data_IF_157335385795
#
_entry.id   IF_157335385795
#
_cell.length_a   1.000
_cell.length_b   1.000
_cell.length_c   1.000
_cell.angle_alpha   90.00
_cell.angle_beta   90.00
_cell.angle_gamma   90.00
#
_symmetry.space_group_name_H-M   'P 1'
#
loop_
_entity.id
_entity.type
_entity.pdbx_description
1 polymer ?
#
# COMPACT_ATOMS: atom_id res chain seq x y z
N UNK A 1 23.49 18.45 -26.62
CA UNK A 1 22.86 18.63 -25.60
C UNK A 1 21.76 17.44 -25.28
N UNK A 2 22.16 16.84 -24.04
CA UNK A 2 20.88 16.17 -23.34
C UNK A 2 20.62 16.63 -22.89
N UNK A 3 18.48 16.25 -23.32
CA UNK A 3 17.49 16.77 -23.28
C UNK A 3 17.49 16.39 -21.44
N UNK A 4 17.24 17.79 -20.69
CA UNK A 4 17.25 17.52 -19.04
C UNK A 4 16.03 16.89 -19.00
N UNK A 5 16.04 15.82 -18.12
CA UNK A 5 14.99 14.82 -17.81
C UNK A 5 14.94 15.18 -16.21
N UNK A 6 13.71 15.07 -15.46
CA UNK A 6 13.62 15.35 -14.03
C UNK A 6 13.10 13.77 -13.81
N UNK A 7 13.15 13.45 -12.76
CA UNK A 7 13.57 11.84 -11.94
C UNK A 7 12.83 11.97 -10.74
N UNK A 8 11.70 11.24 -10.69
CA UNK A 8 10.89 11.10 -9.03
C UNK A 8 10.67 9.41 -8.68
N UNK A 9 11.23 8.84 -7.44
CA UNK A 9 10.82 7.64 -7.34
C UNK A 9 9.85 7.75 -6.04
N UNK A 10 9.50 6.32 -6.23
CA UNK A 10 8.48 6.30 -4.77
C UNK A 10 8.51 4.44 -4.55
N UNK A 11 8.28 4.10 -3.45
CA UNK A 11 8.35 2.49 -3.13
C UNK A 11 6.63 2.49 -3.05
N UNK A 12 6.41 1.03 -3.10
CA UNK A 12 4.76 0.71 -2.72
C UNK A 12 4.93 0.87 -1.26
N UNK A 13 3.79 0.08 -0.36
CA UNK A 13 3.33 -0.11 0.29
C UNK A 13 2.30 -1.14 0.63
N UNK A 14 2.44 -2.54 1.55
CA UNK A 14 1.22 -3.22 1.82
C UNK A 14 0.83 -3.09 3.59
N UNK A 15 -0.63 -3.25 3.57
CA UNK A 15 -1.18 -3.29 5.39
C UNK A 15 -1.26 -4.69 5.43
N UNK A 16 0.01 -4.85 6.64
CA UNK A 16 -0.23 -5.83 7.25
C UNK A 16 -0.86 -6.51 8.02
N UNK A 17 -1.81 -5.73 9.18
CA UNK A 17 -2.46 -5.80 10.00
C UNK A 17 -3.83 -4.41 10.08
N UNK A 18 -4.99 -4.34 10.61
CA UNK A 18 -5.41 -3.42 11.09
C UNK A 18 -6.68 -3.08 9.67
N UNK A 19 -7.03 -3.89 8.99
CA UNK A 19 -8.02 -3.55 8.00
C UNK A 19 -9.00 -3.17 8.12
N UNK A 20 -9.90 -2.70 7.21
CA UNK A 20 -11.18 -2.08 8.44
C UNK A 20 -11.50 -1.69 9.61
N UNK A 21 -10.82 -1.99 10.48
CA UNK A 21 -10.95 -1.91 12.06
C UNK A 21 -9.97 -0.34 12.64
N UNK A 22 -9.20 -0.40 11.41
CA UNK A 22 -8.47 1.39 11.35
C UNK A 22 -9.89 2.23 11.31
N UNK A 23 -10.78 2.36 10.64
CA UNK A 23 -11.57 3.14 10.15
C UNK A 23 -12.49 3.70 11.74
N UNK A 24 -12.56 2.28 12.89
CA UNK A 24 -13.14 2.50 13.70
C UNK A 24 -12.31 2.73 15.31
N UNK A 25 -11.11 3.10 14.69
CA UNK A 25 -10.17 3.52 15.91
C UNK A 25 -9.28 2.48 16.53
N UNK A 26 -9.10 1.44 15.74
CA UNK A 26 -7.87 0.25 15.87
C UNK A 26 -7.09 0.85 15.36
N UNK A 27 -5.84 0.27 15.54
CA UNK A 27 -4.25 0.69 15.26
C UNK A 27 -4.40 -0.27 13.89
N UNK A 28 -3.68 0.55 12.73
CA UNK A 28 -3.02 -0.10 11.49
C UNK A 28 -1.79 -0.54 11.59
N UNK A 29 -1.16 -1.05 11.05
CA UNK A 29 0.57 -1.29 10.71
C UNK A 29 0.32 -1.72 8.80
N UNK A 30 1.71 -0.25 8.80
CA UNK A 30 1.71 -1.19 7.46
C UNK A 30 2.83 -0.69 6.70
N UNK A 31 3.56 -1.61 5.94
CA UNK A 31 5.00 -1.67 5.49
C UNK A 31 5.24 -1.43 4.56
N UNK A 32 6.22 -0.53 4.04
CA UNK A 32 6.97 -0.06 3.08
C UNK A 32 7.53 -1.18 2.17
N UNK A 33 7.15 -1.27 0.64
CA UNK A 33 7.57 -2.16 -0.21
C UNK A 33 8.72 -1.78 -1.22
N UNK A 34 10.24 -1.88 -0.68
CA UNK A 34 11.24 -0.71 -1.06
C UNK A 34 11.93 -1.74 -2.65
N UNK A 35 11.49 -2.40 -2.67
CA UNK A 35 11.67 -3.30 -3.96
C UNK A 35 10.67 -3.29 -5.13
N UNK A 36 10.03 -2.91 -4.58
CA UNK A 36 8.35 -2.19 -5.67
C UNK A 36 7.85 -0.96 -5.88
N UNK A 37 8.75 -0.80 -7.19
CA UNK A 37 8.91 1.19 -7.45
C UNK A 37 8.27 1.63 -8.25
N UNK A 38 7.65 3.00 -8.12
CA UNK A 38 7.22 4.03 -9.67
C UNK A 38 8.13 4.97 -9.55
N UNK A 39 8.57 5.20 -10.96
CA UNK A 39 9.28 5.85 -11.30
C UNK A 39 8.47 7.06 -12.38
N UNK A 40 8.75 8.10 -12.29
CA UNK A 40 8.16 9.05 -12.62
C UNK A 40 9.77 10.32 -13.70
N UNK A 41 9.28 10.30 -15.11
CA UNK A 41 10.17 11.19 -15.64
C UNK A 41 9.68 12.42 -16.06
N UNK A 42 9.83 13.58 -15.98
CA UNK A 42 9.35 14.41 -16.68
C UNK A 42 10.38 14.89 -17.61
N UNK A 43 9.92 15.85 -18.50
CA UNK A 43 10.85 16.52 -19.68
C UNK A 43 10.57 17.43 -20.38
N UNK A 44 10.81 18.12 -20.92
CA UNK A 44 10.05 19.02 -21.98
C UNK A 44 8.94 18.46 -23.35
N UNK A 45 8.19 19.08 -23.57
CA UNK A 45 7.22 19.19 -24.40
C UNK A 45 7.29 20.10 -25.62
N UNK A 46 6.98 19.73 -26.69
CA UNK A 46 6.24 20.66 -27.26
C UNK A 46 5.08 22.35 -27.17
N UNK A 47 4.37 20.71 -26.96
CA UNK A 47 3.54 21.49 -26.22
C UNK A 47 2.47 21.52 -24.58
N UNK A 48 2.10 22.80 -23.87
CA UNK A 48 1.61 22.33 -22.45
C UNK A 48 0.69 21.00 -22.10
N UNK A 49 1.42 20.84 -20.51
CA UNK A 49 0.52 19.66 -20.35
C UNK A 49 -1.00 19.91 -20.08
N UNK A 50 -1.80 18.94 -20.79
CA UNK A 50 -3.59 19.33 -20.17
C UNK A 50 -4.57 18.20 -19.52
N UNK A 51 -4.90 18.53 -18.77
CA UNK A 51 -5.40 17.86 -17.98
C UNK A 51 -6.68 17.27 -18.76
N UNK A 52 -6.86 16.30 -19.04
CA UNK A 52 -7.40 15.21 -19.69
C UNK A 52 -8.31 14.36 -18.73
N UNK A 53 -8.17 14.15 -17.31
CA UNK A 53 -8.84 13.31 -16.64
C UNK A 53 -8.33 14.12 -14.91
N UNK A 54 -9.18 14.08 -13.76
CA UNK A 54 -8.75 14.56 -12.25
C UNK A 54 -8.10 12.67 -11.87
N UNK A 55 -6.85 12.33 -11.99
CA UNK A 55 -6.19 11.47 -11.25
C UNK A 55 -5.10 11.87 -10.48
N UNK A 56 -4.97 10.96 -9.45
CA UNK A 56 -3.53 11.32 -8.29
C UNK A 56 -2.54 11.89 -9.19
N UNK A 57 -1.81 11.18 -10.49
CA UNK A 57 -0.72 11.98 -11.00
C UNK A 57 -0.69 13.10 -11.46
N UNK A 58 -1.75 13.37 -12.46
CA UNK A 58 -1.70 14.23 -12.98
C UNK A 58 -2.46 15.71 -11.75
N UNK A 59 -3.12 15.32 -11.07
CA UNK A 59 -3.37 16.48 -9.94
C UNK A 59 -1.48 17.03 -9.27
N UNK A 60 -1.00 15.37 -8.65
CA UNK A 60 -0.11 15.78 -8.43
C UNK A 60 0.87 16.72 -9.19
N UNK A 61 1.44 16.60 -10.48
CA UNK A 61 2.44 17.12 -11.20
C UNK A 61 1.52 19.13 -11.24
N UNK A 62 0.38 18.84 -11.24
CA UNK A 62 -0.17 20.69 -11.31
C UNK A 62 -0.34 21.18 -10.17
N UNK A 63 0.13 20.69 -8.86
CA UNK A 63 -0.16 21.08 -7.64
C UNK A 63 1.57 21.09 -7.51
N UNK A 64 2.17 20.65 -7.84
CA UNK A 64 3.84 20.63 -7.66
C UNK A 64 4.23 21.75 -8.49
N UNK A 65 3.59 21.91 -10.08
CA UNK A 65 3.63 23.35 -10.78
C UNK A 65 3.17 24.24 -9.69
N UNK A 66 1.94 24.31 -9.87
CA UNK A 66 1.08 25.66 -8.89
C UNK A 66 2.22 26.07 -7.62
N UNK A 67 2.64 25.07 -6.46
CA UNK A 67 3.73 25.38 -5.67
C UNK A 67 4.68 26.46 -6.46
N UNK A 68 5.05 25.69 -7.36
CA UNK A 68 6.50 26.24 -7.72
C UNK A 68 6.23 27.89 -8.73
N UNK A 69 4.74 28.10 -8.96
CA UNK A 69 4.36 29.14 -9.48
C UNK A 69 4.83 29.08 -11.15
N UNK A 70 5.28 27.92 -11.70
CA UNK A 70 5.46 27.95 -13.06
C UNK A 70 4.23 27.38 -13.84
N UNK A 71 3.95 28.68 -14.39
CA UNK A 71 3.10 28.33 -15.73
C UNK A 71 3.40 28.34 -17.52
N UNK A 72 2.68 27.84 -17.69
CA UNK A 72 2.68 27.73 -19.03
C UNK A 72 4.26 26.84 -19.73
N UNK A 73 4.51 25.96 -18.72
CA UNK A 73 5.93 25.22 -19.30
C UNK A 73 5.27 23.35 -20.38
N UNK A 74 5.59 24.05 -21.39
CA UNK A 74 5.48 22.21 -21.76
C UNK A 74 6.07 21.30 -21.21
N UNK A 75 5.69 20.68 -20.66
CA UNK A 75 6.43 19.27 -20.40
C UNK A 75 5.53 18.12 -20.63
N UNK A 76 6.25 16.84 -20.83
CA UNK A 76 5.38 15.72 -20.88
C UNK A 76 6.32 15.01 -19.46
N UNK A 77 5.03 13.41 -19.17
CA UNK A 77 5.21 12.89 -18.35
C UNK A 77 6.00 11.33 -19.08
N UNK A 78 6.54 10.65 -18.33
CA UNK A 78 6.62 9.22 -18.71
C UNK A 78 6.46 8.47 -16.91
N UNK A 79 5.35 7.47 -16.96
CA UNK A 79 5.87 6.61 -15.62
C UNK A 79 5.94 5.08 -15.59
N UNK A 80 7.26 4.80 -15.33
CA UNK A 80 7.18 3.42 -15.05
C UNK A 80 6.82 2.94 -13.85
N UNK A 81 6.22 1.28 -13.92
CA UNK A 81 5.83 1.24 -12.54
C UNK A 81 5.71 -0.13 -12.38
N UNK A 82 6.02 -1.04 -11.29
CA UNK A 82 6.10 -2.33 -10.90
C UNK A 82 4.76 -2.37 -9.69
N UNK A 83 4.35 -1.34 -9.36
CA UNK A 83 3.14 -1.82 -8.71
C UNK A 83 1.83 -1.60 -9.38
N UNK A 84 1.18 -2.29 -9.64
CA UNK A 84 -0.64 -3.01 -9.55
C UNK A 84 -0.86 -2.06 -9.25
N UNK A 85 -2.22 -1.17 -10.29
CA UNK A 85 -3.36 -0.61 -9.94
C UNK A 85 -4.16 -0.85 -9.31
N UNK A 86 -4.93 -0.46 -8.23
CA UNK A 86 -5.74 -1.19 -7.76
C UNK A 86 -5.55 -2.61 -7.12
N UNK A 87 -4.69 -2.62 -5.92
CA UNK A 87 -4.49 -3.46 -5.26
C UNK A 87 -4.18 -3.96 -4.42
N UNK A 88 -4.60 -2.51 -3.41
CA UNK A 88 -4.17 -2.05 -1.88
C UNK A 88 -2.82 -1.79 -1.76
N UNK A 89 -2.04 -2.03 -3.19
CA UNK A 89 -0.73 -1.52 -2.39
C UNK A 89 0.04 -0.16 -2.71
N UNK A 90 -0.94 0.90 -2.39
CA UNK A 90 -0.44 2.31 -2.33
C UNK A 90 -0.43 3.10 -3.89
N UNK A 91 -0.52 2.01 -4.81
CA UNK A 91 -0.17 2.96 -6.24
C UNK A 91 -0.87 4.20 -6.33
N UNK A 92 -1.70 4.80 -5.60
CA UNK A 92 -2.13 6.32 -6.04
C UNK A 92 -1.43 6.96 -5.37
N UNK A 93 -0.62 6.58 -4.10
CA UNK A 93 0.34 7.96 -2.75
C UNK A 93 1.69 7.56 -4.04
N UNK A 94 2.03 6.33 -3.87
CA UNK A 94 3.70 6.06 -4.66
C UNK A 94 3.29 6.75 -5.93
N UNK A 95 3.07 7.04 -6.62
CA UNK A 95 2.81 7.66 -8.32
C UNK A 95 2.79 9.17 -7.89
N UNK A 96 1.68 9.69 -7.13
CA UNK A 96 2.22 11.21 -6.83
C UNK A 96 3.15 11.68 -6.27
N UNK A 97 3.73 10.76 -5.26
CA UNK A 97 5.36 11.08 -4.61
C UNK A 97 6.06 11.13 -5.36
N UNK A 98 5.88 9.90 -6.42
CA UNK A 98 7.10 10.14 -7.36
C UNK A 98 6.93 11.41 -8.66
N UNK A 99 5.69 11.71 -8.93
CA UNK A 99 5.35 12.70 -10.12
C UNK A 99 5.69 13.87 -9.03
N UNK A 100 5.58 14.39 -7.85
CA UNK A 100 5.72 15.55 -7.13
C UNK A 100 7.27 15.63 -7.36
N UNK A 101 8.57 14.66 -6.50
CA UNK A 101 9.95 14.27 -6.93
C UNK A 101 10.15 14.81 -8.50
N UNK A 102 10.07 14.46 -9.04
CA UNK A 102 10.08 14.28 -10.57
C UNK A 102 10.31 15.77 -11.18
N UNK A 103 8.53 16.95 -10.62
CA UNK A 103 8.67 18.19 -11.23
C UNK A 103 10.06 19.04 -10.35
N UNK A 104 10.37 18.64 -9.03
CA UNK A 104 10.71 19.30 -8.60
C UNK A 104 12.57 19.49 -8.94
N UNK A 105 12.82 17.80 -9.22
CA UNK A 105 13.98 17.49 -9.44
C UNK A 105 14.14 18.25 -11.02
N UNK A 106 12.66 18.01 -11.73
CA UNK A 106 13.07 18.68 -13.18
C UNK A 106 13.46 20.07 -13.17
N UNK A 107 13.45 20.64 -12.57
CA UNK A 107 13.38 22.42 -12.11
C UNK A 107 14.36 22.61 -11.11
N UNK A 108 15.20 21.95 -10.96
CA UNK A 108 16.62 21.60 -9.92
C UNK A 108 15.97 22.84 -8.61
N UNK A 109 14.27 22.18 -8.18
CA UNK A 109 14.10 22.92 -6.88
C UNK A 109 14.23 21.95 -5.42
N UNK A 110 14.62 22.47 -4.45
CA UNK A 110 14.23 21.93 -3.13
C UNK A 110 13.35 21.45 -2.95
N UNK A 111 12.98 20.38 -2.46
CA UNK A 111 12.13 19.37 -1.92
C UNK A 111 11.88 19.22 -0.22
N UNK A 112 11.78 20.19 0.04
CA UNK A 112 11.22 19.52 2.08
C UNK A 112 10.31 18.72 2.23
N UNK A 113 10.50 17.54 3.32
CA UNK A 113 9.53 16.15 3.11
C UNK A 113 8.19 16.84 3.93
N UNK A 114 7.86 18.31 4.76
CA UNK A 114 6.87 18.87 4.76
C UNK A 114 5.74 19.46 3.31
N UNK A 115 6.82 19.96 2.84
CA UNK A 115 6.17 20.32 1.30
C UNK A 115 5.68 19.10 0.41
N UNK A 116 6.69 18.04 0.44
CA UNK A 116 6.23 16.97 -0.38
C UNK A 116 4.77 15.98 0.45
N UNK A 117 5.11 16.23 1.66
CA UNK A 117 3.53 15.55 2.32
C UNK A 117 2.25 16.30 2.33
N UNK A 118 2.72 17.66 2.19
CA UNK A 118 1.24 18.70 1.76
C UNK A 118 1.07 18.02 0.23
N UNK A 119 1.79 18.02 -0.57
CA UNK A 119 1.20 18.29 -2.05
C UNK A 119 0.69 16.58 -2.22
N UNK A 120 1.67 15.93 -1.56
CA UNK A 120 1.05 14.48 -1.36
C UNK A 120 -0.76 14.44 -0.87
N UNK A 121 -1.20 14.77 -0.23
CA UNK A 121 -2.44 14.97 0.68
C UNK A 121 -3.16 15.80 -0.42
N UNK A 122 -2.97 16.73 -1.08
CA UNK A 122 -4.08 17.55 -2.34
C UNK A 122 -3.89 16.50 -2.92
N UNK A 123 -3.01 15.69 -3.53
CA UNK A 123 -3.41 14.60 -4.66
C UNK A 123 -4.41 13.62 -4.50
N UNK A 124 -4.01 13.23 -3.30
CA UNK A 124 -4.95 11.67 -2.62
C UNK A 124 -5.88 12.25 -2.17
N UNK A 125 -6.86 13.57 -1.70
CA UNK A 125 -7.80 14.45 -1.61
C UNK A 125 -8.73 14.15 -2.18
N UNK A 126 -8.10 14.51 -3.78
CA UNK A 126 -9.52 14.45 -5.48
C UNK A 126 -9.23 13.04 -5.59
N UNK A 127 -8.29 12.01 -5.17
CA UNK A 127 -9.06 10.53 -5.71
C UNK A 127 -9.43 10.20 -4.22
N UNK A 128 -9.53 10.42 -3.10
CA UNK A 128 -10.07 9.18 -1.98
C UNK A 128 -10.80 10.82 -1.02
N UNK A 129 -11.97 10.87 -1.37
CA UNK A 129 -12.54 11.71 -0.30
C UNK A 129 -12.45 12.65 1.11
N UNK A 130 -11.69 11.00 2.13
CA UNK A 130 -10.91 11.56 2.91
C UNK A 130 -9.90 10.85 3.04
N UNK A 131 -8.57 10.70 2.85
CA UNK A 131 -7.31 9.71 2.92
C UNK A 131 -7.14 9.64 4.23
N UNK A 132 -6.91 8.83 5.16
CA UNK A 132 -6.34 8.30 6.09
C UNK A 132 -5.02 9.03 6.50
N UNK A 133 -4.06 9.09 5.04
CA UNK A 133 -2.77 9.37 5.08
C UNK A 133 -1.75 8.42 5.19
N UNK A 134 -2.25 7.02 5.94
CA UNK A 134 -1.19 5.74 6.25
C UNK A 134 -0.65 5.72 4.55
N UNK A 135 -1.40 5.51 3.84
CA UNK A 135 -0.95 4.89 2.40
C UNK A 135 0.16 5.80 1.98
N UNK A 136 0.28 7.16 2.24
CA UNK A 136 1.08 8.21 1.72
C UNK A 136 2.54 8.34 2.56
N UNK A 137 2.09 7.98 4.10
CA UNK A 137 3.06 8.09 5.59
C UNK A 137 3.88 7.07 5.17
N UNK A 138 3.27 5.56 4.87
CA UNK A 138 4.43 4.38 4.42
C UNK A 138 5.00 4.52 3.08
N UNK A 139 4.61 4.93 2.16
CA UNK A 139 5.25 5.26 0.70
C UNK A 139 6.29 5.85 1.01
N UNK A 140 6.31 7.08 2.05
CA UNK A 140 7.17 8.06 2.57
C UNK A 140 8.52 7.78 3.49
N UNK A 141 8.27 6.84 4.23
CA UNK A 141 9.09 5.88 4.78
C UNK A 141 9.25 4.76 4.95
N UNK A 142 11.29 5.10 5.22
CA UNK A 142 11.72 3.51 5.26
C UNK A 142 11.58 2.60 6.35
N UNK A 143 10.51 2.94 7.15
CA UNK A 143 9.93 2.05 8.51
C UNK A 143 8.68 1.92 8.23
N UNK A 144 8.23 0.43 9.11
CA UNK A 144 7.08 -0.25 9.09
C UNK A 144 6.30 1.10 10.05
N UNK A 145 5.13 1.36 9.43
CA UNK A 145 3.89 2.59 10.50
C UNK A 145 3.25 1.97 10.93
N UNK A 146 2.86 2.76 12.38
CA UNK A 146 1.71 2.13 12.81
C UNK A 146 0.98 3.36 12.66
N UNK A 147 -0.44 3.24 12.50
CA UNK A 147 -1.53 4.59 12.73
C UNK A 147 -2.65 4.16 13.46
N UNK A 148 -3.23 5.04 14.27
CA UNK A 148 -4.18 4.58 15.40
C UNK A 148 -4.98 6.28 15.03
N UNK A 149 -6.46 6.26 14.54
CA UNK A 149 -6.86 7.67 14.28
C UNK A 149 -6.69 8.06 15.70
N UNK A 150 -7.00 9.36 15.51
CA UNK A 150 -6.50 10.57 16.36
C UNK A 150 -5.22 10.79 17.45
N UNK A 151 -4.22 9.38 17.34
CA UNK A 151 -3.17 9.66 17.98
C UNK A 151 -1.89 9.76 16.91
N UNK A 152 -2.21 9.19 15.61
CA UNK A 152 -1.57 9.49 14.80
C UNK A 152 -0.33 8.34 14.08
N UNK A 153 0.97 8.75 13.61
CA UNK A 153 1.86 7.98 13.08
C UNK A 153 2.87 7.55 13.89
N UNK A 154 3.24 6.61 14.47
CA UNK A 154 4.65 6.04 14.84
C UNK A 154 5.60 4.87 13.76
N UNK A 155 6.57 5.32 13.63
CA UNK A 155 7.65 4.20 12.98
C UNK A 155 7.74 3.30 13.74
N UNK A 156 7.99 1.88 13.36
CA UNK A 156 8.35 1.04 13.85
C UNK A 156 9.19 0.22 13.33
N UNK A 157 10.80 0.27 13.68
CA UNK A 157 11.65 -0.68 12.90
C UNK A 157 11.36 -2.52 12.52
N UNK A 158 11.58 -3.05 11.88
CA UNK A 158 11.05 -4.13 11.57
C UNK A 158 12.52 -5.03 11.17
N UNK A 159 12.59 -5.87 12.16
CA UNK A 159 14.17 -7.02 12.00
C UNK A 159 13.16 -8.67 12.19
N UNK A 160 12.59 -8.93 11.45
CA UNK A 160 11.96 -10.08 11.99
C UNK A 160 12.85 -11.57 11.55
N UNK A 161 13.50 -11.14 10.76
CA UNK A 161 14.30 -12.31 10.21
C UNK A 161 13.80 -13.47 9.50
N UNK A 162 12.33 -12.99 8.33
CA UNK A 162 11.58 -13.66 8.08
C UNK A 162 11.09 -13.11 6.48
N UNK A 163 10.34 -14.05 5.93
CA UNK A 163 9.85 -12.76 4.38
C UNK A 163 8.44 -12.64 3.98
N UNK A 164 8.05 -11.84 3.44
CA UNK A 164 6.92 -11.85 3.29
C UNK A 164 6.52 -12.08 2.03
N UNK A 165 5.68 -13.18 1.10
CA UNK A 165 5.53 -13.24 0.30
C UNK A 165 3.72 -12.35 -0.08
N UNK A 166 3.92 -11.63 -1.25
CA UNK A 166 2.82 -10.68 -1.74
C UNK A 166 2.28 -11.70 -3.19
N UNK A 167 1.16 -12.04 -3.05
CA UNK A 167 0.26 -12.22 -4.67
C UNK A 167 -0.60 -11.54 -4.46
N UNK A 168 -0.60 -10.85 -6.05
CA UNK A 168 -1.73 -10.04 -6.62
C UNK A 168 -2.74 -11.42 -6.99
N UNK A 169 -4.10 -11.23 -6.87
CA UNK A 169 -5.14 -12.39 -7.12
C UNK A 169 -5.27 -11.45 -8.82
N UNK A 170 -5.09 -10.43 -9.52
CA UNK A 170 -5.55 -9.82 -10.74
C UNK A 170 -7.25 -9.34 -10.46
N UNK A 171 -7.55 -9.22 -9.47
CA UNK A 171 -8.61 -8.55 -9.45
C UNK A 171 -9.06 -7.41 -8.65
N UNK A 172 -9.75 -6.41 -9.35
CA UNK A 172 -9.48 -5.04 -8.94
C UNK A 172 -9.92 -5.09 -7.09
N UNK A 173 -9.30 -4.49 -6.36
CA UNK A 173 -9.97 -4.35 -5.09
C UNK A 173 -10.73 -3.31 -5.16
N UNK A 174 -11.88 -3.20 -4.03
CA UNK A 174 -13.01 -1.99 -4.28
C UNK A 174 -13.54 -1.76 -2.52
N UNK A 175 -11.99 -1.07 -2.18
CA UNK A 175 -12.31 -0.23 -0.94
C UNK A 175 -13.72 0.29 -0.17
N UNK A 176 -14.32 1.06 -1.05
CA UNK A 176 -15.58 1.55 -0.87
C UNK A 176 -16.56 0.57 -0.61
N UNK A 177 -16.94 -0.09 -1.54
CA UNK A 177 -17.96 -1.18 -1.28
C UNK A 177 -17.61 -2.20 -0.19
N UNK A 178 -16.22 -2.29 -0.44
CA UNK A 178 -16.19 -3.47 1.28
C UNK A 178 -16.65 -2.46 2.24
N UNK A 179 -15.98 -1.57 2.44
CA UNK A 179 -16.56 -0.13 3.81
C UNK A 179 -17.87 -0.35 3.90
N UNK A 180 -18.61 0.06 2.97
CA UNK A 180 -20.26 -0.10 2.61
C UNK A 180 -21.03 -1.23 3.41
N UNK A 181 -20.10 -2.61 2.82
CA UNK A 181 -20.50 -3.91 2.68
C UNK A 181 -20.39 -4.21 4.81
N UNK A 182 -19.39 -4.16 5.39
CA UNK A 182 -19.34 -3.51 6.81
C UNK A 182 -20.09 -2.85 7.62
N UNK A 183 -20.17 -1.43 7.04
CA UNK A 183 -21.20 -0.77 7.51
C UNK A 183 -23.03 -1.32 7.56
N UNK A 184 -23.13 -1.85 6.56
CA UNK A 184 -24.48 -2.69 6.50
C UNK A 184 -24.76 -4.20 7.35
N UNK A 185 -23.52 -4.53 7.80
CA UNK A 185 -23.93 -5.51 8.72
C UNK A 185 -24.19 -4.75 10.05
N UNK A 186 -23.96 -3.23 10.58
CA UNK A 186 -24.11 -2.76 11.82
C UNK A 186 -23.68 -3.20 12.79
N UNK A 187 -23.98 -3.05 13.90
CA UNK A 187 -23.69 -4.03 15.08
C UNK A 187 -23.26 -5.70 15.15
N UNK A 188 -23.59 -5.95 14.56
CA UNK A 188 -23.28 -7.41 14.51
C UNK A 188 -21.62 -7.33 14.02
N UNK A 189 -20.88 -6.43 13.07
CA UNK A 189 -19.65 -6.35 12.56
C UNK A 189 -18.79 -6.33 13.87
N UNK A 190 -19.21 -5.44 14.68
CA UNK A 190 -18.50 -4.84 16.17
C UNK A 190 -17.88 -5.91 16.76
N UNK A 191 -18.17 -7.43 16.99
CA UNK A 191 -16.99 -8.45 17.79
C UNK A 191 -15.81 -8.80 16.55
N UNK A 192 -15.74 -8.65 15.05
CA UNK A 192 -15.10 -8.92 14.27
C UNK A 192 -13.94 -7.47 14.46
N UNK A 193 -14.57 -6.51 14.01
CA UNK A 193 -13.64 -5.36 14.24
C UNK A 193 -12.65 -4.93 15.48
N UNK A 194 -13.24 -5.54 16.70
CA UNK A 194 -13.22 -5.33 18.31
C UNK A 194 -11.67 -6.24 17.72
N UNK A 195 -11.95 -7.92 17.74
CA UNK A 195 -11.03 -8.62 17.72
C UNK A 195 -9.98 -8.50 16.58
N UNK A 196 -9.89 -7.91 15.24
CA UNK A 196 -8.98 -6.93 14.55
C UNK A 196 -8.10 -6.04 14.94
N UNK A 197 -9.03 -5.66 16.09
CA UNK A 197 -7.99 -4.51 16.52
C UNK A 197 -6.98 -4.81 17.27
N UNK A 198 -7.44 -6.00 18.07
CA UNK A 198 -6.67 -6.74 19.43
C UNK A 198 -5.77 -7.63 18.81
N UNK A 199 -5.68 -7.89 17.93
CA UNK A 199 -4.99 -8.50 16.63
C UNK A 199 -3.76 -7.51 16.17
N UNK A 200 -4.39 -6.55 15.86
CA UNK A 200 -3.37 -5.39 15.24
C UNK A 200 -2.57 -5.03 16.62
N UNK A 201 -2.72 -4.94 17.82
CA UNK A 201 -2.09 -4.43 18.82
C UNK A 201 -0.94 -5.68 19.16
N UNK A 202 -1.74 -6.35 19.52
CA UNK A 202 -1.04 -7.93 19.38
C UNK A 202 0.41 -8.21 18.47
N UNK A 203 -0.19 -8.13 17.03
CA UNK A 203 0.74 -7.79 15.93
C UNK A 203 1.99 -7.19 16.38
N UNK A 204 1.58 -5.82 16.58
CA UNK A 204 2.65 -4.75 17.13
C UNK A 204 3.80 -5.35 18.22
N UNK A 205 3.37 -6.06 18.64
CA UNK A 205 3.84 -6.59 20.24
C UNK A 205 5.03 -7.94 19.43
N UNK A 206 4.35 -8.60 18.90
CA UNK A 206 4.93 -9.35 17.81
C UNK A 206 5.98 -9.10 17.41
N UNK A 207 5.99 -8.39 16.59
CA UNK A 207 7.16 -7.24 15.80
C UNK A 207 8.42 -6.56 16.71
N UNK A 208 7.72 -6.17 17.90
CA UNK A 208 8.95 -5.92 18.46
C UNK A 208 9.76 -6.91 19.25
N UNK A 209 8.82 -7.95 19.58
CA UNK A 209 9.56 -9.64 20.23
C UNK A 209 10.08 -10.09 19.09
N UNK A 210 10.45 -10.08 17.53
CA UNK A 210 10.67 -10.71 16.75
C UNK A 210 10.02 -12.05 16.76
N UNK A 211 8.93 -12.03 17.43
CA UNK A 211 8.34 -13.57 16.61
C UNK A 211 6.96 -13.40 15.77
N UNK A 212 8.18 -14.16 14.92
CA UNK A 212 7.21 -14.66 13.38
C UNK A 212 6.49 -15.91 13.54
N UNK A 213 6.30 -16.46 14.56
CA UNK A 213 5.65 -17.24 14.75
C UNK A 213 4.15 -16.58 15.24
N UNK A 214 4.25 -16.05 16.26
CA UNK A 214 3.02 -15.36 16.75
C UNK A 214 2.01 -14.37 15.90
N UNK A 215 3.52 -13.64 14.91
CA UNK A 215 2.91 -12.16 13.91
C UNK A 215 2.04 -13.87 12.63
N UNK A 216 2.14 -14.45 12.08
CA UNK A 216 2.20 -15.42 11.75
C UNK A 216 0.48 -15.81 11.78
N UNK A 217 0.38 -16.38 13.22
CA UNK A 217 -0.70 -17.01 13.77
C UNK A 217 -1.90 -15.82 13.58
N UNK A 218 -1.52 -14.67 14.27
CA UNK A 218 -2.36 -13.59 14.03
C UNK A 218 -2.62 -13.34 12.70
N UNK A 219 -1.71 -12.79 11.79
CA UNK A 219 -1.88 -12.49 10.32
C UNK A 219 -3.73 -13.23 9.85
N UNK A 220 -3.00 -14.79 10.12
CA UNK A 220 -4.46 -16.20 9.86
C UNK A 220 -5.35 -15.69 10.44
N UNK A 221 -5.62 -15.41 11.90
CA UNK A 221 -6.92 -15.01 12.91
C UNK A 221 -7.47 -14.08 12.13
N UNK A 222 -6.70 -13.10 11.67
CA UNK A 222 -7.04 -11.69 11.20
C UNK A 222 -7.72 -12.06 9.87
N UNK A 223 -7.23 -12.71 8.68
CA UNK A 223 -7.92 -13.23 7.93
C UNK A 223 -9.39 -13.78 8.09
N UNK A 224 -9.71 -14.60 9.18
CA UNK A 224 -10.91 -15.49 9.32
C UNK A 224 -11.60 -13.83 10.04
N UNK A 225 -11.64 -13.30 10.71
CA UNK A 225 -12.61 -12.07 10.93
C UNK A 225 -12.72 -11.17 9.80
N UNK A 226 -11.67 -10.83 8.70
CA UNK A 226 -11.91 -10.39 7.56
C UNK A 226 -13.02 -11.41 6.49
N UNK A 227 -12.84 -12.84 6.43
CA UNK A 227 -13.79 -13.56 5.49
C UNK A 227 -15.26 -13.52 6.40
N UNK A 228 -15.57 -13.44 7.81
CA UNK A 228 -16.31 -13.05 8.58
C UNK A 228 -16.98 -11.79 8.09
N UNK A 229 -16.72 -10.92 8.08
CA UNK A 229 -16.68 -9.43 7.92
C UNK A 229 -17.65 -9.37 5.94
N UNK A 230 -17.04 -10.55 5.31
CA UNK A 230 -17.48 -11.13 4.07
C UNK A 230 -16.77 -9.83 2.72
N UNK A 231 -15.35 -9.53 3.44
CA UNK A 231 -14.76 -8.56 2.60
C UNK A 231 -13.36 -9.12 1.88
N UNK A 232 -12.98 -10.49 2.09
CA UNK A 232 -12.54 -11.65 1.07
C UNK A 232 -13.15 -12.04 0.11
N UNK A 233 -12.55 -11.98 -0.84
CA UNK A 233 -13.10 -13.50 -2.17
C UNK A 233 -12.62 -14.80 -2.36
N UNK A 234 -12.86 -15.55 -3.20
CA UNK A 234 -12.97 -16.85 -2.97
C UNK A 234 -11.31 -17.22 -3.88
N UNK A 235 -11.01 -16.49 -4.39
CA UNK A 235 -9.59 -16.31 -4.90
C UNK A 235 -8.69 -15.83 -3.98
N UNK A 236 -8.48 -15.19 -3.02
CA UNK A 236 -8.30 -14.73 -2.16
C UNK A 236 -7.95 -15.91 -0.86
N UNK A 237 -9.00 -16.43 -0.66
CA UNK A 237 -9.34 -17.50 0.31
C UNK A 237 -8.24 -18.93 -0.13
N UNK A 238 -8.55 -18.90 -1.43
CA UNK A 238 -7.90 -20.03 -1.72
C UNK A 238 -6.23 -19.98 -2.04
N UNK A 239 -5.97 -18.57 -2.21
CA UNK A 239 -4.50 -18.51 -2.02
C UNK A 239 -3.80 -18.60 -0.86
N UNK A 240 -4.36 -17.69 0.36
CA UNK A 240 -4.56 -17.84 1.84
C UNK A 240 -4.24 -19.39 2.13
N UNK A 241 -5.37 -20.19 1.83
CA UNK A 241 -5.04 -21.89 1.92
C UNK A 241 -3.99 -22.29 1.53
N UNK A 242 -3.79 -22.27 0.48
CA UNK A 242 -2.00 -22.69 -0.80
C UNK A 242 -1.09 -22.32 0.23
N UNK A 243 -1.01 -20.86 0.57
CA UNK A 243 0.09 -20.51 1.01
C UNK A 243 0.47 -21.45 2.83
N UNK A 244 -0.75 -21.34 3.11
CA UNK A 244 -0.75 -21.79 4.85
C UNK A 244 -0.42 -23.69 4.53
N UNK A 245 -0.86 -24.42 3.47
CA UNK A 245 -0.71 -26.14 3.03
C UNK A 245 0.91 -26.30 2.97
N UNK A 246 1.43 -25.11 2.09
CA UNK A 246 3.25 -24.89 1.92
C UNK A 246 3.78 -24.12 2.60
N UNK A 247 3.05 -24.42 4.03
CA UNK A 247 3.86 -23.69 5.35
C UNK A 247 4.32 -22.63 5.87
N UNK A 248 3.92 -21.68 5.21
CA UNK A 248 3.71 -19.90 5.82
C UNK A 248 2.95 -20.08 7.12
N UNK A 249 3.93 -19.39 7.89
CA UNK A 249 3.76 -19.02 9.14
C UNK A 249 2.15 -18.63 9.37
N UNK A 250 2.07 -17.51 8.16
CA UNK A 250 0.15 -17.02 8.33
C UNK A 250 0.02 -16.55 7.17
N UNK A 251 -0.93 -16.37 7.25
CA UNK A 251 -1.70 -15.65 5.80
C UNK A 251 -2.78 -14.94 5.89
N UNK A 252 -2.79 -13.96 5.12
CA UNK A 252 -4.54 -13.52 5.29
C UNK A 252 -4.42 -12.10 3.44
N UNK A 253 -5.48 -11.71 3.69
CA UNK A 253 -5.77 -10.62 2.51
C UNK A 253 -5.04 -9.41 2.84
N UNK A 254 -5.14 -8.60 1.88
CA UNK A 254 -3.98 -7.03 2.13
C UNK A 254 -5.05 -6.05 1.93
N UNK A 255 -5.09 -4.49 2.60
CA UNK A 255 -6.25 -3.74 1.76
C UNK A 255 -7.54 -3.90 2.06
N UNK A 256 -8.13 -2.95 1.00
CA UNK A 256 -9.81 -2.94 1.51
C UNK A 256 -10.30 -4.17 1.33
N UNK A 257 -9.95 -5.21 0.49
CA UNK A 257 -10.54 -6.48 0.17
C UNK A 257 -11.42 -6.43 -1.19
N UNK A 258 -12.10 -7.57 -1.35
CA UNK A 258 -13.08 -7.97 -3.05
C UNK A 258 -12.12 -8.03 -4.02
N UNK A 259 -10.83 -8.56 -3.56
CA UNK A 259 -9.84 -8.42 -4.32
C UNK A 259 -8.76 -8.09 -3.86
N UNK A 260 -7.89 -7.70 -5.13
CA UNK A 260 -6.37 -7.03 -4.23
C UNK A 260 -5.48 -8.07 -4.15
N UNK A 261 -4.46 -7.85 -3.12
CA UNK A 261 -3.67 -8.83 -2.74
C UNK A 261 -3.64 -9.69 -1.95
N UNK A 262 -2.86 -10.92 -1.40
CA UNK A 262 -2.86 -12.11 -0.07
C UNK A 262 -1.36 -11.30 0.25
N UNK A 263 -1.35 -11.61 1.37
CA UNK A 263 0.25 -11.72 2.01
C UNK A 263 0.57 -12.97 3.05
N UNK A 264 1.62 -13.28 2.63
CA UNK A 264 1.64 -15.00 3.76
C UNK A 264 3.32 -14.91 3.91
N UNK A 265 3.60 -14.78 5.55
CA UNK A 265 4.78 -15.08 6.55
C UNK A 265 5.21 -15.78 6.06
N UNK A 266 6.80 -16.07 6.16
CA UNK A 266 7.50 -17.64 5.67
C UNK A 266 8.99 -17.21 6.61
N UNK A 267 9.70 -18.60 7.23
CA UNK A 267 11.11 -18.31 7.79
C UNK A 267 12.05 -17.80 6.93
N UNK A 268 11.86 -18.62 5.81
CA UNK A 268 13.25 -18.43 4.93
C UNK A 268 12.81 -18.35 3.61
N UNK A 269 13.82 -17.96 2.73
CA UNK A 269 13.59 -17.20 1.45
C UNK A 269 13.37 -18.76 0.43
N UNK A 270 13.75 -19.09 0.45
CA UNK A 270 13.73 -20.53 0.02
C UNK A 270 12.05 -20.78 -0.32
N UNK A 271 11.48 -21.17 1.29
CA UNK A 271 10.01 -21.51 1.45
C UNK A 271 9.48 -20.26 0.56
N UNK A 272 9.40 -19.04 0.83
CA UNK A 272 8.88 -17.91 -0.21
C UNK A 272 8.82 -18.05 -1.19
N UNK A 273 9.94 -18.39 -1.85
CA UNK A 273 10.05 -18.80 -3.15
C UNK A 273 9.26 -19.89 -3.41
N UNK A 274 8.99 -21.41 -2.82
CA UNK A 274 7.96 -22.42 -3.29
C UNK A 274 6.67 -21.62 -3.30
N UNK A 275 5.96 -21.10 -2.19
CA UNK A 275 5.02 -20.60 -1.70
C UNK A 275 4.73 -19.15 -3.13
N UNK A 276 5.61 -18.75 -3.32
CA UNK A 276 5.16 -17.43 -4.74
C UNK A 276 4.64 -18.55 -5.92
N UNK A 277 5.63 -19.82 -6.05
CA UNK A 277 5.47 -20.21 -7.48
C UNK A 277 4.02 -21.14 -6.88
N UNK A 278 3.72 -21.47 -6.23
CA UNK A 278 2.51 -22.40 -5.77
C UNK A 278 1.24 -21.59 -6.02
N UNK A 279 1.35 -19.81 -5.55
CA UNK A 279 0.54 -19.15 -5.25
C UNK A 279 0.18 -18.56 -6.88
N UNK A 280 1.14 -18.84 -7.48
CA UNK A 280 0.77 -17.98 -9.21
C UNK A 280 0.04 -19.69 -9.93
N UNK A 281 0.57 -20.92 -9.66
CA UNK A 281 -0.16 -22.23 -10.28
C UNK A 281 -1.58 -22.31 -9.92
N UNK A 282 -2.15 -21.42 -8.49
CA UNK A 282 -3.43 -21.06 -8.19
C UNK A 282 -4.08 -20.12 -8.75
N UNK A 283 -3.49 -19.17 -9.14
CA UNK A 283 -3.65 -18.10 -10.21
C UNK A 283 -3.49 -16.65 -9.85
N UNK A 284 -2.72 -16.66 -8.80
CA UNK A 284 -1.68 -15.48 -8.38
C UNK A 284 -1.25 -14.85 -9.89
N UNK A 285 -1.68 -13.95 -10.26
CA UNK A 285 -0.81 -13.09 -11.66
C UNK A 285 0.50 -12.36 -11.71
N UNK A 286 0.72 -12.03 -10.30
CA UNK A 286 1.91 -11.64 -10.01
C UNK A 286 2.26 -12.28 -8.66
N UNK A 287 3.54 -12.02 -8.24
CA UNK A 287 4.27 -12.18 -7.08
C UNK A 287 5.47 -11.83 -6.51
N UNK A 288 5.37 -11.02 -5.74
CA UNK A 288 6.97 -10.62 -4.78
C UNK A 288 7.00 -11.09 -3.28
N UNK A 289 8.12 -10.93 -3.24
CA UNK A 289 9.13 -11.44 -1.67
C UNK A 289 10.03 -9.98 -1.82
N UNK A 290 9.59 -9.75 -0.49
CA UNK A 290 10.05 -8.64 0.46
C UNK A 290 10.48 -9.35 1.98
N UNK A 291 11.85 -8.78 2.54
CA UNK A 291 12.53 -9.52 3.50
C UNK A 291 12.46 -8.87 4.79
N UNK A 292 11.82 -9.14 5.78
CA UNK A 292 11.33 -8.67 6.74
C UNK A 292 12.20 -8.66 8.51
#
# INVERSE_FOLDING_TARGET
>A
MTKKVGVGKAHSKIILMGEHSVVYGHPALALPLKDIEVVCQIQAAETPLTLKAQNPLTTAIFSALNYLKIKNRPISYDISSSVPEKRGMGSSAAVAIAAIRAVFDYFDQELSQETLEMLVHQAETIAHSKPSGLDAKTCLSDQAISFTRNIGFKEIEVNLGAYLVIADTGIHGNTREAVEKVEAIGLDALSDLNQLGELSQKAERALKAKDKKLLGQLMSQAHNHLKSLGVSCDLSDLLVATALEHGALGAKMSGGGLGGCIIALTSTKDQARTIAKKLQEKGAVNTWIESL
#
